data_IF_497893742097
#
_entry.id   IF_497893742097
#
_cell.length_a   1.000
_cell.length_b   1.000
_cell.length_c   1.000
_cell.angle_alpha   90.00
_cell.angle_beta   90.00
_cell.angle_gamma   90.00
#
_symmetry.space_group_name_H-M   'P 1'
#
loop_
_entity.id
_entity.type
_entity.pdbx_description
1 polymer ?
#
# COMPACT_ATOMS: atom_id res chain seq x y z
N UNK A 1 -12.04 29.35 -30.05
CA UNK A 1 -11.58 28.75 -30.68
C UNK A 1 -11.67 27.40 -30.20
N UNK A 2 -12.80 27.03 -31.46
CA UNK A 2 -13.28 25.09 -31.69
C UNK A 2 -12.21 24.17 -31.63
N UNK A 3 -12.91 23.39 -30.57
CA UNK A 3 -12.00 21.62 -30.80
C UNK A 3 -11.70 21.50 -31.97
N UNK A 4 -12.86 21.25 -32.81
CA UNK A 4 -12.64 21.06 -34.06
C UNK A 4 -11.69 21.48 -35.01
N UNK A 5 -11.16 22.58 -34.80
CA UNK A 5 -10.19 24.02 -35.14
C UNK A 5 -8.81 23.92 -35.25
N UNK A 6 -8.51 22.90 -34.09
CA UNK A 6 -7.68 22.55 -33.16
C UNK A 6 -6.43 21.48 -34.09
N UNK A 7 -5.23 21.74 -34.04
CA UNK A 7 -4.15 20.89 -34.90
C UNK A 7 -3.87 19.34 -33.79
N UNK A 8 -3.78 18.39 -34.19
CA UNK A 8 -3.87 17.05 -33.70
C UNK A 8 -2.75 17.09 -32.39
N UNK A 9 -1.82 17.91 -32.85
CA UNK A 9 -0.54 17.85 -32.37
C UNK A 9 -0.54 19.06 -30.41
N UNK A 10 -1.25 19.64 -31.07
CA UNK A 10 -1.95 20.59 -29.68
C UNK A 10 -3.29 19.71 -29.23
N UNK A 11 -3.75 18.89 -29.61
CA UNK A 11 -5.25 18.50 -28.88
C UNK A 11 -4.36 17.14 -28.16
N UNK A 12 -3.14 16.53 -28.89
CA UNK A 12 -2.61 15.23 -28.02
C UNK A 12 -2.10 15.31 -27.17
N UNK A 13 -1.52 16.52 -26.18
CA UNK A 13 -1.15 16.70 -24.88
C UNK A 13 -2.37 16.73 -24.00
N UNK A 14 -3.04 17.74 -24.37
CA UNK A 14 -5.02 17.57 -23.82
C UNK A 14 -5.44 16.22 -23.36
N UNK A 15 -5.70 15.54 -24.40
CA UNK A 15 -6.06 14.14 -24.50
C UNK A 15 -5.40 13.46 -23.28
N UNK A 16 -4.10 12.98 -23.00
CA UNK A 16 -3.40 12.63 -22.43
C UNK A 16 -3.40 12.74 -20.87
N UNK A 17 -4.22 14.45 -20.53
CA UNK A 17 -4.65 15.12 -19.27
C UNK A 17 -6.37 14.43 -18.80
N UNK A 18 -6.81 14.21 -20.04
CA UNK A 18 -8.40 13.85 -19.56
C UNK A 18 -8.09 12.94 -18.59
N UNK A 19 -9.12 12.60 -17.86
CA UNK A 19 -9.72 11.06 -17.36
C UNK A 19 -9.86 10.49 -17.95
N UNK A 20 -10.33 9.18 -17.92
CA UNK A 20 -10.66 7.66 -18.37
C UNK A 20 -12.20 7.87 -18.93
N UNK A 21 -13.24 8.67 -18.43
CA UNK A 21 -14.69 8.79 -18.56
C UNK A 21 -14.57 10.34 -19.91
N UNK A 22 -13.64 11.20 -19.90
CA UNK A 22 -13.72 12.55 -20.63
C UNK A 22 -13.37 11.75 -21.72
N UNK A 23 -12.56 10.62 -21.91
CA UNK A 23 -11.70 9.94 -22.93
C UNK A 23 -12.83 9.21 -23.67
N UNK A 24 -13.47 8.24 -22.98
CA UNK A 24 -14.81 7.52 -23.53
C UNK A 24 -15.74 8.26 -24.66
N UNK A 25 -16.07 9.75 -23.83
CA UNK A 25 -17.05 10.82 -24.28
C UNK A 25 -16.60 11.25 -25.54
N UNK A 26 -14.85 11.41 -25.44
CA UNK A 26 -14.22 12.39 -26.54
C UNK A 26 -14.37 11.13 -27.51
N UNK A 27 -13.91 9.60 -27.28
CA UNK A 27 -13.63 9.15 -28.58
C UNK A 27 -14.84 8.32 -29.37
N UNK A 28 -16.26 8.88 -28.53
CA UNK A 28 -17.72 8.96 -29.57
C UNK A 28 -18.00 10.23 -29.83
N UNK A 29 -17.50 11.06 -29.93
CA UNK A 29 -17.86 12.10 -30.85
C UNK A 29 -17.51 12.67 -32.52
N UNK A 30 -16.37 11.59 -32.37
CA UNK A 30 -16.03 11.54 -34.20
C UNK A 30 -15.03 10.31 -34.52
N UNK A 31 -14.73 10.14 -35.13
CA UNK A 31 -14.25 8.66 -36.28
C UNK A 31 -12.58 9.85 -36.07
N UNK A 32 -12.52 11.31 -35.82
CA UNK A 32 -10.75 12.05 -35.69
C UNK A 32 -10.72 12.02 -34.47
N UNK A 33 -11.49 11.91 -33.41
CA UNK A 33 -11.41 12.21 -31.94
C UNK A 33 -11.34 10.78 -31.63
N UNK A 34 -11.82 9.63 -32.45
CA UNK A 34 -11.73 8.14 -31.88
C UNK A 34 -10.09 7.90 -32.19
N UNK A 35 -9.55 8.30 -32.82
CA UNK A 35 -8.48 8.26 -33.67
C UNK A 35 -7.18 8.47 -32.95
N UNK A 36 -7.68 9.83 -32.30
CA UNK A 36 -6.37 10.76 -31.16
C UNK A 36 -6.58 9.91 -30.12
N UNK A 37 -7.79 9.77 -29.75
CA UNK A 37 -8.07 9.14 -28.01
C UNK A 37 -7.14 7.60 -28.44
N UNK A 38 -7.01 6.75 -29.43
CA UNK A 38 -6.47 5.64 -29.56
C UNK A 38 -5.55 5.29 -29.82
N UNK A 39 -4.50 6.82 -30.07
CA UNK A 39 -2.96 6.68 -30.61
C UNK A 39 -2.34 7.65 -29.54
N UNK A 40 -3.33 8.43 -28.27
CA UNK A 40 -2.57 8.66 -27.48
C UNK A 40 -2.57 7.69 -26.20
N UNK A 41 -1.67 8.40 -25.47
CA UNK A 41 -1.11 7.59 -24.20
C UNK A 41 -2.27 7.32 -22.70
N UNK A 42 -2.84 6.27 -22.31
CA UNK A 42 -3.06 6.58 -21.09
C UNK A 42 -2.58 5.65 -20.03
N UNK A 43 -2.34 6.46 -18.69
CA UNK A 43 -2.29 5.91 -17.81
C UNK A 43 -2.62 6.01 -16.51
N UNK A 44 -3.47 5.08 -16.06
CA UNK A 44 -3.96 5.10 -14.88
C UNK A 44 -3.85 5.69 -13.78
N UNK A 45 -4.08 6.46 -13.00
CA UNK A 45 -3.28 6.83 -11.82
C UNK A 45 -3.73 5.58 -10.52
N UNK A 46 -4.99 5.06 -10.64
CA UNK A 46 -5.14 3.84 -9.44
C UNK A 46 -6.10 3.20 -10.61
N UNK A 47 -5.16 1.44 -9.88
CA UNK A 47 -6.14 0.30 -10.49
C UNK A 47 -6.12 -0.63 -9.14
N UNK A 48 -7.20 -0.61 -8.87
CA UNK A 48 -8.09 -1.69 -7.43
C UNK A 48 -9.04 -2.23 -7.84
N UNK A 49 -7.97 -3.87 -7.64
CA UNK A 49 -9.12 -4.73 -7.96
C UNK A 49 -9.26 -5.54 -6.55
N UNK A 50 -10.63 -5.38 -6.07
CA UNK A 50 -11.07 -6.21 -5.20
C UNK A 50 -12.51 -7.13 -5.11
N UNK A 51 -12.11 -7.98 -4.30
CA UNK A 51 -13.48 -8.58 -4.18
C UNK A 51 -14.19 -8.51 -3.22
N UNK A 52 -16.18 -8.50 -2.67
CA UNK A 52 -16.10 -8.07 -1.79
C UNK A 52 -17.88 -8.69 -1.20
N UNK A 53 -18.15 -9.43 -0.11
CA UNK A 53 -19.29 -10.31 -0.25
C UNK A 53 -20.36 -9.23 -0.24
N UNK A 54 -21.03 -9.84 -0.36
CA UNK A 54 -22.51 -8.88 0.36
C UNK A 54 -23.17 -9.29 1.27
N UNK A 55 -23.52 -8.34 2.35
CA UNK A 55 -23.99 -7.97 3.18
C UNK A 55 -25.26 -8.55 3.34
N UNK A 56 -25.85 -9.13 2.75
CA UNK A 56 -27.46 -9.26 2.53
C UNK A 56 -27.60 -11.21 2.31
N UNK A 57 -26.52 -11.47 1.37
CA UNK A 57 -26.87 -12.56 0.67
C UNK A 57 -25.13 -13.30 0.82
N UNK A 58 -24.83 -14.31 1.37
CA UNK A 58 -23.82 -15.15 1.88
C UNK A 58 -23.49 -15.76 0.39
N UNK A 59 -24.13 -16.31 -0.39
CA UNK A 59 -23.43 -16.38 -1.67
C UNK A 59 -23.17 -15.47 -2.84
N UNK A 60 -23.61 -14.56 -2.75
CA UNK A 60 -23.19 -13.42 -3.22
C UNK A 60 -22.03 -12.07 -2.85
N UNK A 61 -21.25 -12.17 -4.47
CA UNK A 61 -20.33 -11.73 -3.85
C UNK A 61 -19.52 -11.13 -4.90
N UNK A 62 -18.98 -9.63 -5.44
CA UNK A 62 -18.68 -8.58 -6.02
C UNK A 62 -17.28 -8.32 -6.34
N UNK A 63 -16.67 -9.13 -7.77
CA UNK A 63 -15.18 -8.78 -7.59
C UNK A 63 -15.60 -6.88 -8.86
N UNK A 64 -14.69 -6.40 -7.95
CA UNK A 64 -14.71 -4.95 -8.36
C UNK A 64 -13.23 -4.53 -9.21
N UNK A 65 -13.65 -3.94 -10.69
CA UNK A 65 -12.07 -3.57 -11.07
C UNK A 65 -12.28 -1.98 -10.85
N UNK A 66 -11.66 -0.98 -10.12
CA UNK A 66 -11.76 0.21 -10.58
C UNK A 66 -10.37 0.74 -11.23
N UNK A 67 -10.58 1.72 -11.79
CA UNK A 67 -9.67 1.89 -12.79
C UNK A 67 -9.88 3.94 -12.62
N UNK A 68 -9.20 4.52 -12.17
CA UNK A 68 -9.38 6.02 -11.98
C UNK A 68 -11.23 6.08 -11.22
N UNK A 69 -11.73 6.93 -11.61
CA UNK A 69 -13.92 7.16 -11.78
C UNK A 69 -14.50 5.62 -12.45
N UNK A 70 -13.78 5.06 -13.07
CA UNK A 70 -14.60 3.99 -14.08
C UNK A 70 -14.81 2.39 -12.88
N UNK A 71 -15.56 2.22 -13.10
CA UNK A 71 -16.01 0.77 -12.11
C UNK A 71 -16.28 -0.26 -12.80
N UNK A 72 -15.66 -1.69 -13.06
CA UNK A 72 -16.74 -2.82 -13.65
C UNK A 72 -16.94 -3.66 -12.20
N UNK A 73 -18.61 -3.74 -12.25
CA UNK A 73 -18.75 -5.09 -11.39
C UNK A 73 -19.27 -6.22 -11.88
N UNK A 74 -18.22 -7.42 -11.31
CA UNK A 74 -18.27 -8.51 -11.12
C UNK A 74 -19.57 -9.41 -10.51
N UNK A 75 -20.98 -9.08 -10.55
CA UNK A 75 -21.91 -9.47 -9.91
C UNK A 75 -22.12 -10.81 -9.57
N UNK A 76 -21.54 -11.91 -8.52
CA UNK A 76 -21.60 -13.47 -8.89
C UNK A 76 -22.74 -13.88 -7.59
N UNK A 77 -23.59 -14.65 -8.30
CA UNK A 77 -24.62 -15.62 -7.76
C UNK A 77 -24.93 -16.75 -8.07
N UNK A 78 -24.65 -18.02 -7.36
CA UNK A 78 -24.86 -19.37 -7.94
C UNK A 78 -24.31 -19.67 -9.92
N UNK A 79 -22.77 -19.29 -9.95
CA UNK A 79 -22.08 -19.46 -11.15
C UNK A 79 -22.72 -18.77 -12.09
N UNK A 80 -23.86 -17.71 -12.15
CA UNK A 80 -24.04 -16.86 -13.02
C UNK A 80 -23.29 -15.56 -12.56
N UNK A 81 -22.83 -14.38 -13.42
CA UNK A 81 -22.26 -13.10 -13.68
C UNK A 81 -23.09 -12.49 -13.59
N UNK A 82 -23.89 -11.40 -13.34
CA UNK A 82 -23.72 -9.62 -13.87
C UNK A 82 -22.92 -8.93 -13.99
N UNK A 83 -22.59 -8.24 -14.97
CA UNK A 83 -21.63 -7.42 -15.52
C UNK A 83 -22.19 -5.72 -15.50
N UNK A 84 -22.02 -5.50 -14.79
CA UNK A 84 -22.18 -4.16 -14.84
C UNK A 84 -21.00 -3.23 -14.49
N UNK A 85 -21.55 -1.91 -15.04
CA UNK A 85 -20.13 -0.65 -15.09
C UNK A 85 -20.67 0.58 -14.82
N UNK A 86 -19.86 1.31 -13.98
CA UNK A 86 -20.38 2.35 -13.30
C UNK A 86 -18.81 3.87 -13.73
N UNK A 87 -19.53 4.71 -13.91
CA UNK A 87 -18.87 6.29 -13.12
C UNK A 87 -18.85 6.38 -11.98
N UNK A 88 -17.87 7.22 -11.15
CA UNK A 88 -18.01 7.54 -10.11
C UNK A 88 -18.95 6.76 -9.32
N UNK A 89 -19.01 5.58 -9.59
CA UNK A 89 -20.26 4.79 -8.54
C UNK A 89 -21.72 4.78 -9.72
N UNK A 90 -21.79 5.47 -10.33
CA UNK A 90 -23.02 5.89 -10.67
C UNK A 90 -23.55 5.05 -12.06
N UNK A 91 -24.26 3.79 -12.02
CA UNK A 91 -24.60 2.91 -12.93
C UNK A 91 -24.69 3.16 -14.24
N UNK A 92 -23.84 2.54 -15.67
CA UNK A 92 -24.22 3.06 -16.49
C UNK A 92 -25.25 2.39 -17.18
N UNK A 93 -26.27 2.34 -18.04
CA UNK A 93 -27.10 1.34 -18.66
C UNK A 93 -26.72 0.77 -19.63
N UNK A 94 -25.91 0.14 -18.63
CA UNK A 94 -25.20 -1.16 -19.88
C UNK A 94 -25.26 -2.68 -18.43
N UNK A 95 -25.65 -3.34 -18.89
CA UNK A 95 -25.26 -4.97 -18.55
C UNK A 95 -25.87 -5.77 -19.09
N UNK A 96 -24.89 -6.88 -18.63
CA UNK A 96 -24.49 -8.67 -19.32
C UNK A 96 -24.60 -9.15 -18.09
N UNK A 97 -25.37 -10.30 -18.97
CA UNK A 97 -25.16 -11.82 -17.86
C UNK A 97 -24.65 -13.03 -18.54
N UNK A 98 -23.45 -13.80 -17.68
CA UNK A 98 -23.12 -14.51 -18.20
C UNK A 98 -23.57 -15.85 -17.39
N UNK A 99 -23.69 -17.10 -17.67
CA UNK A 99 -23.78 -18.58 -17.01
C UNK A 99 -22.14 -18.89 -16.69
N UNK A 100 -21.11 -18.31 -16.33
CA UNK A 100 -20.05 -18.34 -15.85
C UNK A 100 -20.10 -18.22 -13.94
N UNK A 101 -19.02 -18.45 -13.69
CA UNK A 101 -18.38 -18.20 -12.37
C UNK A 101 -17.53 -16.23 -12.25
N UNK A 102 -18.06 -15.73 -11.62
CA UNK A 102 -17.52 -14.21 -11.76
C UNK A 102 -16.07 -13.93 -11.42
N UNK A 103 -15.24 -14.93 -10.96
CA UNK A 103 -13.80 -15.11 -10.83
C UNK A 103 -13.19 -15.45 -12.50
N UNK A 104 -14.04 -16.52 -13.45
CA UNK A 104 -13.62 -17.14 -14.73
C UNK A 104 -13.79 -15.50 -15.71
N UNK A 105 -14.82 -15.12 -15.37
CA UNK A 105 -15.46 -13.64 -16.02
C UNK A 105 -14.16 -12.61 -15.60
N UNK A 106 -14.04 -11.93 -14.95
CA UNK A 106 -12.96 -11.38 -14.24
C UNK A 106 -11.72 -11.37 -14.23
N UNK A 107 -11.39 -12.73 -14.32
CA UNK A 107 -9.62 -13.11 -14.75
C UNK A 107 -9.94 -12.80 -16.20
N UNK A 108 -10.85 -13.35 -17.23
CA UNK A 108 -10.60 -13.19 -18.70
C UNK A 108 -10.77 -11.29 -18.91
N UNK A 109 -11.17 -10.91 -18.13
CA UNK A 109 -11.46 -9.54 -18.41
C UNK A 109 -10.40 -8.63 -18.41
N UNK A 110 -9.36 -9.14 -17.31
CA UNK A 110 -7.96 -8.29 -16.93
C UNK A 110 -7.15 -9.16 -17.91
N UNK A 111 -7.34 -10.53 -18.37
CA UNK A 111 -6.36 -11.07 -19.56
C UNK A 111 -6.41 -10.16 -20.78
N UNK A 112 -7.81 -9.71 -21.06
CA UNK A 112 -8.03 -9.33 -22.47
C UNK A 112 -7.17 -7.64 -22.27
N UNK A 113 -7.44 -7.10 -21.30
CA UNK A 113 -6.57 -5.97 -21.06
C UNK A 113 -5.27 -6.14 -21.13
N UNK A 114 -4.82 -6.91 -20.79
CA UNK A 114 -2.66 -7.23 -20.85
C UNK A 114 -2.72 -7.39 -22.16
N UNK A 115 -3.56 -8.74 -22.78
CA UNK A 115 -3.21 -9.36 -24.27
C UNK A 115 -3.41 -7.89 -25.33
N UNK A 116 -4.10 -6.60 -24.93
CA UNK A 116 -4.33 -5.66 -25.60
C UNK A 116 -3.38 -4.77 -25.54
N UNK A 117 -2.52 -4.44 -23.93
CA UNK A 117 -1.83 -3.68 -23.61
C UNK A 117 -0.25 -3.93 -23.15
N UNK A 118 0.32 -5.13 -23.27
CA UNK A 118 0.68 -5.65 -22.50
C UNK A 118 0.99 -5.54 -21.26
N UNK A 119 0.45 -4.72 -20.37
CA UNK A 119 1.07 -4.60 -19.08
C UNK A 119 -0.33 -3.97 -18.46
N UNK A 120 -0.24 -4.18 -17.25
CA UNK A 120 -1.21 -3.55 -16.34
C UNK A 120 -0.44 -2.08 -15.85
N UNK A 121 -0.58 -1.08 -16.51
CA UNK A 121 0.19 0.07 -15.72
C UNK A 121 -0.55 1.26 -15.14
N UNK A 122 -0.57 1.45 -13.91
CA UNK A 122 -0.92 2.60 -13.19
C UNK A 122 0.50 3.41 -11.92
N UNK A 123 -0.12 4.64 -11.47
CA UNK A 123 0.91 4.77 -10.63
C UNK A 123 0.90 3.83 -9.16
N UNK A 124 -0.80 3.78 -8.93
CA UNK A 124 -1.08 2.96 -7.78
C UNK A 124 -2.12 1.55 -8.22
N UNK A 125 -1.39 0.44 -7.61
CA UNK A 125 -2.06 -1.18 -7.82
C UNK A 125 -2.50 -1.89 -6.79
N UNK A 126 -4.09 -1.68 -6.35
CA UNK A 126 -4.64 -2.07 -5.20
C UNK A 126 -5.06 -3.22 -5.19
N UNK A 127 -4.58 -4.60 -4.64
CA UNK A 127 -5.58 -6.03 -4.67
C UNK A 127 -6.23 -6.47 -3.63
N UNK A 128 -7.15 -6.85 -3.20
CA UNK A 128 -7.36 -6.27 -2.08
C UNK A 128 -8.83 -7.74 -1.52
N UNK A 129 -8.70 -8.49 -0.67
CA UNK A 129 -9.51 -9.63 -0.65
C UNK A 129 -9.64 -10.67 -1.92
N UNK A 130 -8.72 -10.92 -2.28
CA UNK A 130 -9.37 -11.30 -3.73
C UNK A 130 -8.45 -12.93 -3.74
N UNK A 131 -9.57 -13.99 -3.80
CA UNK A 131 -9.14 -14.70 -3.98
C UNK A 131 -8.17 -15.31 -5.33
N UNK A 132 -8.46 -15.18 -6.59
CA UNK A 132 -7.96 -15.22 -8.19
C UNK A 132 -6.49 -14.76 -7.75
N UNK A 133 -5.49 -15.97 -7.99
CA UNK A 133 -4.32 -15.42 -8.43
C UNK A 133 -4.00 -15.19 -9.81
N UNK A 134 -3.05 -14.19 -10.07
CA UNK A 134 -2.30 -13.67 -11.26
C UNK A 134 -1.92 -14.68 -12.30
N UNK A 135 -2.18 -14.62 -13.62
CA UNK A 135 -1.75 -15.50 -14.76
C UNK A 135 -0.02 -15.61 -14.68
N UNK A 136 0.28 -16.34 -15.29
CA UNK A 136 1.79 -16.55 -15.38
C UNK A 136 2.03 -15.29 -16.59
N UNK A 137 1.76 -15.10 -17.43
CA UNK A 137 1.88 -14.06 -18.67
C UNK A 137 1.50 -12.41 -17.94
N UNK A 138 1.09 -12.40 -16.56
CA UNK A 138 0.30 -10.84 -16.45
C UNK A 138 2.26 -10.35 -16.11
N UNK A 139 1.75 -8.90 -16.46
CA UNK A 139 2.82 -8.08 -15.72
C UNK A 139 1.82 -7.09 -15.01
N UNK A 140 2.87 -6.43 -14.07
CA UNK A 140 2.13 -5.44 -13.46
C UNK A 140 3.59 -3.90 -13.84
N UNK A 141 3.03 -3.01 -13.84
CA UNK A 141 3.86 -1.63 -13.70
C UNK A 141 3.52 -0.44 -12.70
N UNK A 142 4.51 -0.30 -11.45
CA UNK A 142 3.15 0.52 -10.32
C UNK A 142 4.77 1.70 -9.44
N UNK A 143 3.94 2.35 -8.81
CA UNK A 143 4.92 3.12 -7.75
C UNK A 143 5.09 2.61 -6.49
N UNK A 144 3.33 2.38 -6.60
CA UNK A 144 3.22 2.12 -5.28
C UNK A 144 2.04 0.71 -5.53
N UNK A 145 2.45 -0.70 -4.61
CA UNK A 145 1.85 -1.89 -4.68
C UNK A 145 0.97 -2.22 -3.03
N UNK A 146 -0.13 -2.47 -3.22
CA UNK A 146 -0.97 -2.95 -2.01
C UNK A 146 -1.56 -3.79 -2.40
N UNK A 147 -0.85 -5.14 -1.32
CA UNK A 147 -1.56 -6.37 -1.50
C UNK A 147 -2.55 -6.43 -0.11
N UNK A 148 -3.76 -7.20 0.27
CA UNK A 148 -4.03 -7.05 0.96
C UNK A 148 -4.97 -8.15 1.11
N UNK A 149 -5.35 -9.53 2.13
CA UNK A 149 -5.82 -10.56 2.11
C UNK A 149 -5.88 -10.96 0.77
N UNK A 150 -4.91 -10.99 0.32
CA UNK A 150 -5.19 -12.11 -1.65
C UNK A 150 -4.57 -13.85 -1.33
N UNK A 151 -5.05 -13.86 -0.17
CA UNK A 151 -5.18 -15.60 0.21
C UNK A 151 -3.99 -16.11 0.00
N UNK A 152 -3.20 -15.42 0.11
CA UNK A 152 -1.91 -16.56 0.44
C UNK A 152 -1.20 -16.01 -1.13
N UNK A 153 -1.59 -15.45 -2.09
CA UNK A 153 -1.30 -15.09 -3.20
C UNK A 153 -0.29 -14.03 -3.66
N UNK A 154 0.21 -13.65 -2.54
CA UNK A 154 1.10 -12.41 -2.44
C UNK A 154 2.15 -12.84 -3.21
N UNK A 155 3.16 -14.45 -2.90
CA UNK A 155 3.62 -13.79 -3.67
C UNK A 155 3.91 -14.24 -5.64
N UNK A 156 2.45 -14.76 -5.57
CA UNK A 156 1.83 -14.62 -7.17
C UNK A 156 2.07 -13.30 -7.73
N UNK A 157 1.36 -12.66 -6.89
CA UNK A 157 0.98 -11.20 -7.17
C UNK A 157 2.76 -10.35 -7.50
N UNK A 158 3.72 -10.84 -6.40
CA UNK A 158 4.99 -10.09 -6.45
C UNK A 158 5.97 -10.53 -7.63
N UNK A 159 5.58 -11.93 -7.71
CA UNK A 159 6.19 -12.16 -9.50
C UNK A 159 5.69 -11.82 -10.67
N UNK A 160 4.74 -10.90 -10.26
CA UNK A 160 4.36 -10.52 -11.45
C UNK A 160 4.96 -8.80 -11.75
N UNK A 161 5.42 -8.36 -10.90
CA UNK A 161 6.11 -7.14 -10.80
C UNK A 161 7.33 -7.25 -12.24
N UNK A 162 7.25 -6.24 -13.37
CA UNK A 162 7.94 -6.24 -14.28
C UNK A 162 9.60 -6.08 -14.14
N UNK A 163 10.74 -6.61 -14.65
CA UNK A 163 11.49 -6.31 -14.25
C UNK A 163 12.23 -5.07 -13.87
N UNK A 164 11.92 -4.38 -14.76
CA UNK A 164 12.13 -2.95 -15.05
C UNK A 164 11.16 -1.62 -14.17
N UNK A 165 10.57 -2.14 -13.28
CA UNK A 165 9.76 -1.18 -12.50
C UNK A 165 9.93 -0.50 -11.61
N UNK A 166 10.27 0.72 -11.34
CA UNK A 166 10.44 1.62 -10.34
C UNK A 166 9.37 1.78 -8.97
N UNK A 167 9.68 0.53 -8.32
CA UNK A 167 8.74 0.66 -7.51
C UNK A 167 8.89 0.88 -6.25
N UNK A 168 8.53 1.91 -5.58
CA UNK A 168 8.75 3.11 -4.63
C UNK A 168 8.38 2.17 -3.00
N UNK A 169 7.10 1.95 -3.34
CA UNK A 169 6.41 1.28 -2.17
C UNK A 169 5.80 0.15 -2.08
N UNK A 170 6.10 -0.80 -1.05
CA UNK A 170 4.95 -2.12 -0.64
C UNK A 170 3.90 -2.11 0.06
N UNK A 171 3.28 -2.35 0.83
CA UNK A 171 2.29 -2.78 1.57
C UNK A 171 1.54 -3.84 1.33
N UNK A 172 1.86 -4.69 2.34
CA UNK A 172 1.21 -6.03 2.44
C UNK A 172 0.32 -6.06 3.37
N UNK A 173 -0.56 -6.49 4.06
CA UNK A 173 -1.35 -6.90 4.34
C UNK A 173 -2.03 -8.16 4.67
N UNK A 174 -1.72 -9.14 5.79
CA UNK A 174 -2.33 -10.65 5.59
C UNK A 174 -2.52 -11.03 6.96
N UNK A 175 -2.99 -11.33 7.32
CA UNK A 175 -3.67 -12.25 8.84
C UNK A 175 -3.03 -13.19 8.64
N UNK A 176 -3.47 -14.21 8.23
CA UNK A 176 -2.38 -15.89 8.45
C UNK A 176 -1.70 -16.02 7.41
N UNK A 177 -1.56 -17.60 7.72
CA UNK A 177 -0.46 -18.13 6.29
C UNK A 177 1.05 -18.02 6.35
N UNK A 178 1.60 -19.08 5.89
CA UNK A 178 3.05 -19.22 6.04
C UNK A 178 4.19 -17.82 5.75
N UNK A 179 5.21 -17.80 6.14
CA UNK A 179 5.72 -16.42 6.16
C UNK A 179 6.42 -16.11 5.03
N UNK A 180 6.28 -14.30 4.60
CA UNK A 180 6.42 -14.59 3.40
C UNK A 180 8.09 -14.51 2.80
N UNK A 181 8.50 -14.77 1.47
CA UNK A 181 9.90 -15.31 1.39
C UNK A 181 9.84 -13.70 0.66
N UNK A 182 11.11 -13.08 0.95
CA UNK A 182 11.63 -11.53 0.63
C UNK A 182 12.69 -12.42 -0.95
N UNK A 183 12.18 -11.37 -1.72
CA UNK A 183 12.44 -11.88 -3.42
C UNK A 183 13.00 -10.16 -3.72
N UNK A 184 13.68 -10.25 -4.71
CA UNK A 184 14.20 -9.03 -5.16
C UNK A 184 13.72 -7.56 -5.11
N UNK A 185 12.36 -7.74 -5.62
CA UNK A 185 11.25 -6.86 -5.94
C UNK A 185 11.16 -6.37 -4.57
N UNK A 186 11.07 -6.55 -3.58
CA UNK A 186 10.89 -6.22 -2.18
C UNK A 186 11.71 -5.54 -1.75
N UNK A 187 13.06 -5.92 -1.77
CA UNK A 187 14.70 -5.13 -1.41
C UNK A 187 14.87 -4.00 -2.21
N UNK A 188 14.42 -4.16 -3.58
CA UNK A 188 14.53 -2.38 -4.28
C UNK A 188 13.94 -1.47 -3.68
N UNK A 189 12.76 -1.86 -2.91
CA UNK A 189 11.64 -0.34 -2.82
C UNK A 189 12.37 0.47 -2.04
N UNK A 190 11.95 2.02 -2.22
CA UNK A 190 12.99 2.98 -2.26
C UNK A 190 12.37 3.72 -1.50
N UNK A 191 11.17 3.93 -1.03
CA UNK A 191 10.27 5.16 -0.53
C UNK A 191 9.99 4.55 1.33
N UNK A 192 8.78 2.93 0.80
CA UNK A 192 7.81 2.87 2.10
C UNK A 192 8.03 1.44 1.79
N UNK A 193 8.39 0.23 2.54
CA UNK A 193 7.95 -1.04 3.13
C UNK A 193 6.97 -1.44 4.29
N UNK A 194 5.95 -1.93 4.03
CA UNK A 194 4.96 -2.11 5.19
C UNK A 194 4.50 -3.47 4.77
N UNK A 195 5.10 -4.43 5.69
CA UNK A 195 4.70 -6.07 5.18
C UNK A 195 4.19 -6.19 7.30
N UNK A 196 2.56 -6.36 7.06
CA UNK A 196 1.83 -6.44 8.24
C UNK A 196 1.49 -7.94 8.25
N UNK A 197 2.39 -8.73 8.21
CA UNK A 197 2.51 -10.59 8.40
C UNK A 197 4.23 -10.54 8.47
N UNK A 198 4.18 -11.75 8.94
CA UNK A 198 5.68 -12.66 9.47
C UNK A 198 6.43 -12.93 7.84
N UNK A 199 7.75 -12.52 8.25
CA UNK A 199 8.74 -12.65 6.88
C UNK A 199 9.83 -12.79 7.52
N UNK A 200 10.68 -13.92 6.45
CA UNK A 200 11.73 -14.66 6.70
C UNK A 200 13.05 -13.73 6.37
N UNK A 201 12.43 -12.40 6.64
CA UNK A 201 14.03 -11.63 6.16
C UNK A 201 15.19 -11.67 7.22
N UNK A 202 16.55 -11.84 6.70
CA UNK A 202 17.71 -11.81 7.20
C UNK A 202 17.89 -10.55 7.82
N UNK A 203 19.01 -10.75 8.54
CA UNK A 203 19.90 -9.07 8.90
C UNK A 203 20.76 -8.87 7.62
N UNK A 204 21.38 -9.49 6.64
CA UNK A 204 22.09 -9.32 5.15
C UNK A 204 20.86 -8.95 4.19
N UNK A 205 19.74 -9.15 4.07
CA UNK A 205 18.56 -9.05 3.19
C UNK A 205 18.00 -7.76 3.85
N UNK A 206 17.86 -7.40 5.18
CA UNK A 206 17.77 -5.79 5.82
C UNK A 206 18.79 -5.02 5.80
N UNK A 207 20.20 -5.09 5.59
CA UNK A 207 20.86 -4.35 5.36
C UNK A 207 20.55 -3.83 3.20
N UNK A 208 20.17 -4.76 2.86
CA UNK A 208 19.81 -4.02 1.60
C UNK A 208 18.27 -3.71 1.16
N UNK A 209 17.42 -3.76 1.90
CA UNK A 209 16.61 -3.42 1.76
C UNK A 209 16.64 -1.13 1.54
N UNK A 210 16.13 -0.50 0.62
CA UNK A 210 16.55 0.47 0.69
C UNK A 210 15.43 1.79 1.47
N UNK A 211 14.01 1.40 1.48
CA UNK A 211 13.48 2.06 2.28
C UNK A 211 13.50 1.88 3.40
N UNK A 212 13.48 3.32 4.06
CA UNK A 212 13.37 4.07 5.63
C UNK A 212 12.04 3.89 6.36
N UNK A 213 10.97 4.24 5.64
CA UNK A 213 9.42 3.90 6.14
C UNK A 213 9.52 2.87 6.25
N UNK A 214 9.80 1.74 7.22
CA UNK A 214 9.78 0.36 7.41
C UNK A 214 9.18 0.02 8.46
N UNK A 215 8.25 -0.71 8.10
CA UNK A 215 7.61 -1.90 8.87
C UNK A 215 7.18 -3.49 8.71
N UNK A 216 7.48 -4.28 9.59
CA UNK A 216 8.25 -5.60 9.02
C UNK A 216 8.08 -6.60 10.89
N UNK A 217 8.21 -7.46 10.47
CA UNK A 217 8.10 -9.03 11.33
C UNK A 217 8.65 -10.11 10.97
N UNK A 218 10.10 -10.46 11.76
CA UNK A 218 10.70 -11.64 11.40
C UNK A 218 11.42 -11.83 12.15
N UNK A 219 11.43 -13.22 12.96
CA UNK A 219 12.18 -14.18 13.90
C UNK A 219 13.67 -14.39 13.15
N UNK A 220 14.54 -13.76 12.40
CA UNK A 220 15.56 -14.24 11.76
C UNK A 220 16.70 -12.80 11.77
N UNK A 221 15.85 -12.09 12.74
CA UNK A 221 16.60 -10.93 12.28
C UNK A 221 17.14 -10.72 13.89
N UNK A 222 18.43 -10.31 14.06
CA UNK A 222 19.08 -10.22 15.47
C UNK A 222 19.15 -8.96 16.16
N UNK A 223 19.09 -8.96 17.72
CA UNK A 223 19.92 -7.73 17.37
C UNK A 223 20.52 -6.61 17.01
N UNK A 224 21.57 -7.47 16.22
CA UNK A 224 22.72 -6.71 15.33
C UNK A 224 22.08 -5.74 14.23
N UNK A 225 21.13 -6.83 13.89
CA UNK A 225 20.38 -6.17 13.02
C UNK A 225 19.56 -5.16 13.24
N UNK A 226 18.74 -5.50 14.19
CA UNK A 226 18.24 -4.51 14.47
C UNK A 226 18.11 -2.85 15.17
N UNK A 227 19.24 -2.73 15.36
CA UNK A 227 20.61 -1.99 15.81
C UNK A 227 20.55 -1.03 14.75
N UNK A 228 21.39 -2.23 14.17
CA UNK A 228 22.26 -1.16 12.67
C UNK A 228 20.92 -0.63 11.57
N UNK A 229 19.68 -1.05 11.47
CA UNK A 229 18.49 -0.80 10.90
C UNK A 229 17.56 0.17 11.88
N UNK A 230 18.03 0.56 12.65
CA UNK A 230 17.17 1.72 13.64
C UNK A 230 18.36 2.58 13.61
N UNK A 231 19.51 2.57 13.78
CA UNK A 231 20.91 3.77 13.50
C UNK A 231 20.46 4.39 11.97
N UNK A 232 20.19 3.43 11.20
CA UNK A 232 19.82 3.91 9.81
C UNK A 232 19.04 4.91 9.14
N UNK A 233 17.88 4.09 10.24
CA UNK A 233 16.73 5.21 10.53
C UNK A 233 16.87 6.46 10.98
N UNK A 234 17.16 6.04 12.52
CA UNK A 234 17.58 7.58 12.73
C UNK A 234 18.48 8.72 11.59
N UNK A 235 19.50 7.82 11.02
CA UNK A 235 20.31 8.86 10.23
C UNK A 235 19.34 9.21 8.76
N UNK A 236 18.81 8.31 8.22
CA UNK A 236 17.96 8.47 6.98
C UNK A 236 16.63 9.19 7.13
N UNK A 237 15.72 8.69 7.96
CA UNK A 237 14.35 8.99 7.73
C UNK A 237 13.82 10.20 7.98
N UNK A 238 12.77 10.74 6.76
CA UNK A 238 11.98 11.83 6.74
C UNK A 238 11.17 12.20 7.90
N UNK A 239 10.52 13.08 7.65
CA UNK A 239 9.40 13.95 8.61
C UNK A 239 8.62 12.88 8.99
N UNK A 240 7.91 12.05 7.83
CA UNK A 240 6.41 11.18 7.77
C UNK A 240 7.05 10.02 8.34
N UNK A 241 8.00 9.50 8.10
CA UNK A 241 8.83 7.96 8.06
C UNK A 241 8.49 7.14 9.61
N UNK A 242 8.00 6.00 9.75
CA UNK A 242 7.93 5.13 10.96
C UNK A 242 8.76 4.03 10.53
N UNK A 243 9.07 3.28 12.02
CA UNK A 243 10.24 2.36 12.15
C UNK A 243 9.31 1.51 12.91
N UNK A 244 9.10 0.33 12.14
CA UNK A 244 8.71 -0.58 13.34
C UNK A 244 8.97 -1.91 12.61
N UNK A 245 9.67 -2.44 13.61
CA UNK A 245 10.60 -3.44 13.59
C UNK A 245 9.87 -4.86 14.54
N UNK A 246 9.47 -5.83 14.49
CA UNK A 246 8.99 -7.53 15.25
C UNK A 246 10.15 -8.00 15.56
N UNK A 247 10.78 -8.33 16.39
CA UNK A 247 11.34 -9.88 16.17
C UNK A 247 11.72 -10.50 17.50
N UNK A 248 12.17 -11.58 18.00
CA UNK A 248 12.36 -12.48 18.39
C UNK A 248 13.83 -11.95 19.38
N UNK A 249 13.45 -11.92 20.56
CA UNK A 249 14.84 -11.45 21.85
C UNK A 249 14.28 -12.08 22.12
N UNK A 250 15.22 -12.72 23.92
CA UNK A 250 15.21 -13.05 24.79
C UNK A 250 13.84 -12.73 25.94
N UNK A 251 13.45 -13.82 26.82
CA UNK A 251 12.40 -12.52 27.83
C UNK A 251 13.34 -11.76 29.06
N UNK A 252 14.41 -12.00 29.26
CA UNK A 252 15.29 -11.05 29.91
C UNK A 252 16.08 -9.82 28.98
N UNK A 253 15.65 -9.71 27.71
CA UNK A 253 16.73 -8.66 27.43
C UNK A 253 16.66 -7.68 27.54
N UNK A 254 17.93 -6.87 27.67
CA UNK A 254 17.79 -4.97 28.56
C UNK A 254 17.67 -4.44 26.75
N UNK A 255 16.48 -3.61 26.41
CA UNK A 255 15.86 -3.17 25.48
C UNK A 255 16.55 -1.68 24.98
N UNK A 256 17.36 -1.29 26.57
CA UNK A 256 18.18 -0.13 26.15
C UNK A 256 19.37 -0.45 25.22
N UNK A 257 20.01 -1.76 25.10
CA UNK A 257 20.83 -2.19 24.34
C UNK A 257 20.94 -1.73 22.46
N UNK A 258 19.36 -1.81 22.16
CA UNK A 258 18.89 -1.98 20.73
C UNK A 258 19.00 0.23 20.85
N UNK A 259 19.41 0.44 21.43
CA UNK A 259 19.41 2.32 21.45
C UNK A 259 21.11 2.14 20.99
N UNK A 260 21.33 3.16 19.77
CA UNK A 260 22.76 3.39 19.99
C UNK A 260 23.61 4.68 20.46
N UNK A 261 24.77 3.92 21.31
CA UNK A 261 25.39 4.74 22.41
C UNK A 261 24.98 6.07 22.01
N UNK A 262 25.31 6.64 20.96
CA UNK A 262 25.68 8.39 20.90
C UNK A 262 24.06 9.02 21.60
N UNK A 263 23.18 8.10 21.20
CA UNK A 263 21.47 8.77 21.66
C UNK A 263 20.91 8.94 22.91
N UNK A 264 20.92 10.41 22.83
CA UNK A 264 20.02 11.06 24.05
C UNK A 264 18.88 10.49 24.45
N UNK A 265 18.74 9.70 25.54
CA UNK A 265 17.00 8.97 25.19
C UNK A 265 16.60 9.11 26.89
N UNK A 266 15.51 9.98 27.24
CA UNK A 266 15.02 10.82 27.89
C UNK A 266 13.95 9.02 27.84
N UNK A 267 13.93 8.48 29.41
CA UNK A 267 13.10 7.31 29.97
C UNK A 267 11.87 8.46 30.44
N UNK A 268 10.39 7.35 29.43
CA UNK A 268 9.59 7.99 30.58
C UNK A 268 8.45 7.14 31.84
N UNK A 269 8.59 7.42 32.62
CA UNK A 269 8.51 6.63 33.67
C UNK A 269 7.08 6.25 33.14
N UNK A 270 6.56 4.10 33.75
CA UNK A 270 5.87 3.54 33.30
C UNK A 270 4.33 4.06 34.03
N UNK A 271 3.32 4.62 33.07
CA UNK A 271 2.45 4.82 34.11
C UNK A 271 1.24 3.52 34.48
N UNK A 272 1.54 2.51 34.64
CA UNK A 272 0.98 0.97 34.91
C UNK A 272 2.19 0.06 35.51
N UNK A 273 2.39 -0.24 36.33
CA UNK A 273 3.52 -1.17 37.44
C UNK A 273 3.33 -2.28 36.53
N UNK A 274 2.39 -2.84 35.88
CA UNK A 274 2.32 -4.31 35.55
C UNK A 274 2.73 -4.22 33.96
N UNK A 275 2.99 -2.98 33.41
CA UNK A 275 3.69 -3.34 32.17
C UNK A 275 5.34 -2.91 32.34
N UNK A 276 5.64 -3.77 32.86
CA UNK A 276 7.11 -3.75 33.75
C UNK A 276 7.78 -4.13 31.99
N UNK A 277 7.65 -4.79 31.49
CA UNK A 277 8.30 -5.26 30.17
C UNK A 277 8.35 -4.29 28.75
N UNK A 278 8.05 -3.19 29.30
CA UNK A 278 8.18 -1.83 28.04
C UNK A 278 8.88 -0.91 28.36
N UNK A 279 9.96 -0.47 27.54
CA UNK A 279 11.01 0.85 27.44
C UNK A 279 10.46 1.67 26.38
N UNK A 280 9.82 2.57 27.16
CA UNK A 280 8.86 4.26 26.73
C UNK A 280 9.79 5.09 26.78
N UNK A 281 9.69 6.59 25.76
CA UNK A 281 10.87 7.74 26.29
C UNK A 281 10.81 8.33 24.79
N UNK A 282 11.79 9.53 24.90
CA UNK A 282 11.49 10.38 23.66
C UNK A 282 13.42 10.23 23.59
N UNK A 283 13.67 10.12 21.85
CA UNK A 283 15.21 10.76 21.99
C UNK A 283 15.18 12.10 21.47
N UNK A 284 15.62 12.78 22.40
CA UNK A 284 15.66 14.35 22.28
C UNK A 284 17.03 14.77 21.41
N UNK A 285 18.25 14.22 20.83
CA UNK A 285 19.38 14.40 20.30
C UNK A 285 20.27 12.95 20.48
N UNK A 286 21.50 13.16 19.90
CA UNK A 286 22.87 12.58 19.85
C UNK A 286 23.12 11.19 18.63
N UNK A 287 21.56 12.09 17.50
CA UNK A 287 22.24 11.18 16.07
C UNK A 287 22.61 12.35 15.15
N UNK A 288 22.70 12.13 14.02
CA UNK A 288 23.05 13.09 13.17
C UNK A 288 22.59 12.33 11.72
N UNK A 289 20.97 13.02 11.30
CA UNK A 289 20.28 13.15 10.01
C UNK A 289 20.63 13.50 8.92
N UNK A 290 20.84 13.42 7.87
CA UNK A 290 21.50 13.45 6.68
C UNK A 290 20.37 14.64 5.89
N UNK A 291 19.33 14.83 6.42
CA UNK A 291 18.39 15.69 6.21
C UNK A 291 18.02 17.04 7.31
N UNK A 292 18.95 17.27 7.93
CA UNK A 292 19.32 18.19 8.94
C UNK A 292 17.69 17.87 10.45
N UNK A 293 17.17 16.32 10.08
CA UNK A 293 16.13 16.66 11.09
C UNK A 293 16.68 16.32 12.63
N UNK A 294 16.26 17.02 13.40
CA UNK A 294 16.46 17.04 15.02
C UNK A 294 15.52 16.88 15.81
N UNK A 295 13.94 16.63 15.30
CA UNK A 295 13.13 16.47 15.94
C UNK A 295 12.93 15.41 17.13
N UNK A 296 12.52 15.93 18.26
CA UNK A 296 12.20 14.54 19.11
C UNK A 296 11.72 13.11 18.33
N UNK A 297 11.98 12.25 18.46
CA UNK A 297 11.27 10.80 18.64
C UNK A 297 10.37 10.38 19.37
N UNK A 298 9.53 9.96 18.97
CA UNK A 298 8.93 9.35 20.21
C UNK A 298 9.86 8.08 20.12
N UNK A 299 10.26 6.55 21.13
CA UNK A 299 10.61 5.50 20.68
C UNK A 299 9.87 4.49 22.09
N UNK A 300 9.45 3.44 21.44
CA UNK A 300 8.79 2.27 22.56
C UNK A 300 10.14 1.28 21.94
N UNK A 301 10.06 0.06 23.09
CA UNK A 301 9.81 -1.23 22.98
C UNK A 301 9.13 -1.91 23.86
N UNK A 302 8.43 -3.15 23.59
CA UNK A 302 7.78 -3.70 24.14
C UNK A 302 7.77 -5.43 23.67
N UNK A 303 7.08 -6.41 24.75
CA UNK A 303 6.79 -7.40 24.08
C UNK A 303 5.67 -7.92 24.28
N UNK A 304 5.13 -8.02 22.52
CA UNK A 304 4.13 -8.49 22.27
C UNK A 304 3.69 -10.12 21.92
N UNK A 305 2.87 -10.72 22.81
CA UNK A 305 2.95 -12.32 22.02
C UNK A 305 4.42 -13.08 22.46
N UNK A 306 4.82 -13.25 21.30
CA UNK A 306 5.97 -13.56 21.47
C UNK A 306 7.38 -12.60 20.00
N UNK A 307 7.16 -11.96 19.81
CA UNK A 307 8.19 -10.88 19.32
C UNK A 307 8.58 -9.72 20.42
N UNK A 308 9.61 -9.29 19.94
CA UNK A 308 9.81 -7.48 20.16
C UNK A 308 9.76 -6.62 19.32
N UNK A 309 8.50 -5.67 19.97
CA UNK A 309 8.56 -4.41 19.06
C UNK A 309 8.93 -3.48 19.07
N UNK A 310 9.88 -3.03 18.78
CA UNK A 310 10.63 -1.74 18.40
C UNK A 310 9.91 -0.31 17.44
N UNK A 311 9.46 0.21 17.91
CA UNK A 311 9.29 1.76 17.30
C UNK A 311 9.32 2.54 17.33
N UNK A 312 9.81 3.90 16.32
CA UNK A 312 10.05 5.07 16.57
C UNK A 312 9.34 5.94 15.16
N UNK A 313 8.85 7.02 15.75
CA UNK A 313 8.63 7.81 14.88
C UNK A 313 8.61 9.08 15.53
N UNK A 314 8.21 10.44 14.58
CA UNK A 314 8.32 11.83 14.92
C UNK A 314 6.29 11.78 14.90
N UNK A 315 6.77 12.61 16.39
CA UNK A 315 5.03 13.10 16.81
C UNK A 315 4.39 13.65 15.69
N UNK A 316 3.38 13.28 15.19
CA UNK A 316 2.44 14.16 14.42
C UNK A 316 1.68 15.38 15.43
N UNK A 317 1.99 16.44 14.76
CA UNK A 317 1.13 17.37 15.85
C UNK A 317 -0.51 16.99 15.06
N UNK A 318 -0.85 17.16 16.40
CA UNK A 318 -2.46 16.92 16.20
C UNK A 318 -3.09 17.80 15.42
N UNK A 319 -3.68 17.21 14.14
CA UNK A 319 -4.48 18.42 13.72
C UNK A 319 -5.87 18.62 13.35
N UNK A 320 -6.52 17.48 14.91
CA UNK A 320 -7.75 17.72 15.73
C UNK A 320 -8.10 18.88 16.30
N UNK A 321 -8.89 19.76 15.75
CA UNK A 321 -9.41 21.09 16.42
C UNK A 321 -9.57 20.85 17.97
N UNK A 322 -8.86 21.48 18.57
CA UNK A 322 -9.17 21.29 20.33
C UNK A 322 -10.54 21.35 20.64
N UNK A 323 -11.42 20.62 20.37
CA UNK A 323 -12.88 20.83 20.74
C UNK A 323 -12.24 21.29 22.66
N UNK A 324 -12.44 21.92 22.99
CA UNK A 324 -13.05 22.28 24.16
C UNK A 324 -14.05 21.64 24.72
N UNK A 325 -14.06 20.34 26.01
CA UNK A 325 -14.87 19.96 26.23
C UNK A 325 -16.09 21.03 26.87
N UNK A 326 -17.47 20.91 26.33
CA UNK A 326 -18.71 21.73 26.50
C UNK A 326 -18.44 22.57 27.82
N UNK A 327 -18.11 21.60 29.12
CA UNK A 327 -18.24 21.96 30.34
C UNK A 327 -17.47 23.04 30.93
N UNK A 328 -16.04 23.58 30.10
CA UNK A 328 -15.73 24.07 30.33
C UNK A 328 -15.91 25.60 30.49
N UNK A 329 -17.34 26.26 29.81
CA UNK A 329 -17.94 26.99 29.65
C UNK A 329 -18.39 27.79 30.97
N UNK A 330 -19.10 26.96 31.70
CA UNK A 330 -19.99 26.95 32.92
C UNK A 330 -19.34 27.54 34.42
N UNK A 331 -17.89 27.64 34.41
CA UNK A 331 -17.46 28.35 35.18
C UNK A 331 -16.87 29.70 35.02
N UNK A 332 -18.02 30.47 34.19
CA UNK A 332 -16.89 32.09 34.48
C UNK A 332 -18.25 32.74 34.01
N UNK A 333 -19.62 32.42 34.67
CA UNK A 333 -20.73 33.65 34.36
C UNK A 333 -21.31 33.20 35.89
#
# INVERSE_FOLDING_TARGET
>A
MEWSQLMNDVKKPIVELLDYESRCNLRTCSKSDCALVDSSKFTAGNITIEEVNSRMDNEKTIIRINIDTFTIWFIGKNEVTKVDRAWNGELMEWSERKGENRRDVARRHIQKYIEKFGILESKIIAIRYLTIAPSENWQLKCKVLELTEVFQNDRSWLNRIAPNNELREIVINRWDGPPLLIQPSILNVTDTLRLNLDCDITDEQLKQVRAVDLALTSPNITEGGAKRSFERFLKYGKENDEFHLRIQLPANFDFLKLLPKSVVFRRQAAQNPDLQHELKGKIIGGFSNVHGLQNVRLFACAVNFDHTHIMCHIPKKSTAPHELYPFANDYWR
#
